data_IF_316885302864
#
_entry.id   IF_316885302864
#
_cell.length_a   1.000
_cell.length_b   1.000
_cell.length_c   1.000
_cell.angle_alpha   90.00
_cell.angle_beta   90.00
_cell.angle_gamma   90.00
#
_symmetry.space_group_name_H-M   'P 1'
#
loop_
_entity.id
_entity.type
_entity.pdbx_description
1 polymer ?
#
# COMPACT_ATOMS: atom_id res chain seq x y z
N UNK A 1 21.65 -86.41 -20.99
CA UNK A 1 23.34 -85.28 -20.99
C UNK A 1 23.17 -83.99 -20.95
N UNK A 2 23.20 -83.12 -20.00
CA UNK A 2 23.83 -83.13 -18.58
C UNK A 2 24.55 -82.00 -19.13
N UNK A 3 24.08 -80.71 -18.26
CA UNK A 3 24.95 -79.54 -17.79
C UNK A 3 25.42 -78.32 -18.76
N UNK A 4 25.24 -77.10 -18.34
CA UNK A 4 24.98 -76.19 -17.17
C UNK A 4 25.90 -75.75 -16.74
N UNK A 5 26.09 -74.33 -16.51
CA UNK A 5 27.23 -73.55 -15.37
C UNK A 5 27.13 -71.73 -16.18
N UNK A 6 26.87 -70.87 -15.75
CA UNK A 6 26.93 -69.99 -14.66
C UNK A 6 27.26 -69.00 -14.78
N UNK A 7 26.70 -67.77 -14.76
CA UNK A 7 27.00 -66.81 -13.72
C UNK A 7 25.71 -65.82 -13.64
N UNK A 8 25.32 -65.38 -12.40
CA UNK A 8 24.05 -64.99 -11.54
C UNK A 8 24.33 -63.06 -11.83
N UNK A 9 23.12 -62.22 -11.93
CA UNK A 9 23.14 -60.72 -11.20
C UNK A 9 22.47 -60.89 -10.16
N UNK A 10 22.73 -60.34 -9.39
CA UNK A 10 21.50 -59.55 -8.51
C UNK A 10 21.65 -57.92 -8.00
N UNK A 11 20.09 -57.61 -8.72
CA UNK A 11 19.92 -55.99 -7.46
C UNK A 11 19.76 -56.48 -6.30
N UNK A 12 19.05 -55.67 -5.27
CA UNK A 12 19.06 -53.72 -5.29
C UNK A 12 19.48 -53.38 -3.83
N UNK A 13 19.44 -52.34 -3.01
CA UNK A 13 18.59 -51.55 -2.04
C UNK A 13 20.25 -50.17 -1.69
N UNK A 14 19.86 -49.23 -1.89
CA UNK A 14 19.14 -48.68 -0.83
C UNK A 14 19.89 -47.71 0.52
N UNK A 15 19.33 -46.12 0.45
CA UNK A 15 19.68 -45.50 1.68
C UNK A 15 21.16 -44.88 1.80
N UNK A 16 20.68 -43.14 1.37
CA UNK A 16 21.22 -41.82 2.22
C UNK A 16 21.94 -42.12 2.77
N UNK A 17 22.11 -40.26 2.66
CA UNK A 17 22.81 -39.31 3.53
C UNK A 17 24.04 -38.72 3.67
N UNK A 18 24.01 -37.69 3.54
CA UNK A 18 25.07 -36.43 4.07
C UNK A 18 26.12 -36.23 3.34
N UNK A 19 26.89 -35.12 3.59
CA UNK A 19 26.38 -33.65 3.58
C UNK A 19 27.34 -32.65 2.55
N UNK A 20 26.42 -31.72 1.85
CA UNK A 20 26.92 -30.44 1.00
C UNK A 20 28.00 -29.41 1.56
N UNK A 21 28.76 -29.80 1.11
CA UNK A 21 30.19 -28.72 1.71
C UNK A 21 29.96 -27.44 1.91
N UNK A 22 29.50 -26.69 2.53
CA UNK A 22 29.70 -25.49 2.66
C UNK A 22 30.71 -24.94 2.30
N UNK A 23 30.99 -24.11 1.34
CA UNK A 23 32.19 -23.35 1.30
C UNK A 23 32.25 -22.03 2.03
N UNK A 24 33.13 -22.13 3.52
CA UNK A 24 33.02 -20.70 3.90
C UNK A 24 34.11 -20.13 3.11
N UNK A 25 34.14 -18.57 3.73
CA UNK A 25 34.84 -17.11 3.49
C UNK A 25 34.25 -16.37 2.05
N UNK A 26 33.54 -15.42 2.33
CA UNK A 26 33.88 -13.64 1.72
C UNK A 26 33.48 -13.33 2.98
N UNK A 27 34.01 -12.44 3.62
CA UNK A 27 33.58 -11.53 4.34
C UNK A 27 32.44 -10.19 4.02
N UNK A 28 31.88 -9.69 5.22
CA UNK A 28 30.45 -9.05 4.34
C UNK A 28 31.37 -7.55 4.37
N UNK A 29 30.87 -6.73 4.04
CA UNK A 29 31.74 -5.31 3.50
C UNK A 29 30.92 -4.76 5.01
N UNK A 30 31.65 -3.60 5.36
CA UNK A 30 31.26 -3.16 6.51
C UNK A 30 30.07 -2.00 6.49
N UNK A 31 28.85 -1.99 6.93
CA UNK A 31 28.12 -1.01 7.08
C UNK A 31 28.46 0.44 7.99
N UNK A 32 28.73 1.42 7.84
CA UNK A 32 28.46 2.94 8.56
C UNK A 32 27.73 2.84 8.85
N UNK A 33 27.78 3.15 10.11
CA UNK A 33 26.91 3.63 11.59
C UNK A 33 25.95 4.84 11.41
N UNK A 34 24.81 4.76 11.90
CA UNK A 34 23.98 5.80 12.34
C UNK A 34 24.59 7.03 12.61
N UNK A 35 24.02 8.45 11.72
CA UNK A 35 24.21 9.50 12.17
C UNK A 35 22.59 9.93 11.90
N UNK A 36 21.34 10.57 13.29
CA UNK A 36 20.69 11.20 13.59
C UNK A 36 21.08 12.88 13.72
N UNK A 37 20.28 13.19 12.44
CA UNK A 37 19.58 14.42 12.93
C UNK A 37 19.25 14.93 11.30
N UNK A 38 17.74 15.29 11.10
CA UNK A 38 17.51 16.50 10.17
C UNK A 38 17.51 16.83 8.72
N UNK A 39 16.34 16.43 8.38
CA UNK A 39 16.27 17.17 6.59
C UNK A 39 15.44 18.52 6.64
N UNK A 40 15.93 19.65 7.11
CA UNK A 40 15.62 20.95 7.25
C UNK A 40 15.22 21.03 5.60
N UNK A 41 14.04 21.60 4.90
CA UNK A 41 13.85 22.03 3.87
C UNK A 41 14.34 23.76 4.33
N UNK A 42 15.14 23.74 2.70
CA UNK A 42 15.60 25.39 2.54
C UNK A 42 14.67 25.90 1.52
N UNK A 43 14.02 26.72 2.32
CA UNK A 43 13.20 28.12 1.38
C UNK A 43 14.11 29.26 1.29
N UNK A 44 14.50 30.11 -0.04
CA UNK A 44 15.06 30.96 0.30
C UNK A 44 14.49 31.96 1.02
N UNK A 45 15.03 33.49 1.86
CA UNK A 45 14.04 34.34 1.92
C UNK A 45 15.25 35.46 3.24
N UNK A 46 15.69 36.37 2.65
CA UNK A 46 16.78 37.28 2.86
C UNK A 46 15.81 37.73 4.16
N UNK A 47 17.09 38.07 5.10
CA UNK A 47 17.61 39.29 5.39
C UNK A 47 18.61 39.55 6.36
N UNK A 48 19.42 40.78 6.50
CA UNK A 48 20.82 40.93 7.37
C UNK A 48 20.03 41.68 8.02
N UNK A 49 21.73 42.22 9.03
CA UNK A 49 21.47 43.19 9.64
C UNK A 49 21.60 43.27 11.88
N UNK A 50 22.70 42.85 11.98
CA UNK A 50 23.56 43.49 13.50
C UNK A 50 22.70 43.79 14.85
N UNK A 51 23.43 43.22 15.78
CA UNK A 51 23.63 43.28 17.18
C UNK A 51 24.35 44.42 17.41
N UNK A 52 24.89 44.67 18.78
CA UNK A 52 24.41 44.64 20.10
C UNK A 52 24.62 45.83 21.17
N UNK A 53 24.52 45.48 22.25
CA UNK A 53 24.52 46.43 23.43
C UNK A 53 23.21 46.74 24.17
N UNK A 54 23.46 47.03 25.63
CA UNK A 54 23.83 47.06 26.93
C UNK A 54 23.28 46.99 27.93
N UNK A 55 23.32 46.44 28.85
CA UNK A 55 22.45 46.01 30.07
C UNK A 55 22.98 47.53 31.22
N UNK A 56 21.83 47.21 32.28
CA UNK A 56 21.24 46.58 33.12
C UNK A 56 20.53 47.42 33.70
N UNK A 57 19.62 46.77 34.62
CA UNK A 57 19.30 47.31 36.18
C UNK A 57 17.48 47.50 36.53
N UNK A 58 16.95 46.66 37.78
CA UNK A 58 15.96 47.09 38.65
C UNK A 58 14.88 47.45 38.82
N UNK A 59 13.83 46.11 38.99
CA UNK A 59 12.62 46.41 40.07
C UNK A 59 11.23 45.96 39.80
N UNK A 60 11.19 45.18 40.70
CA UNK A 60 9.74 44.51 41.09
C UNK A 60 8.93 44.33 40.39
N UNK A 61 7.69 43.00 41.08
CA UNK A 61 7.21 42.88 42.04
C UNK A 61 6.51 41.68 41.58
N UNK A 62 6.91 40.71 43.02
CA UNK A 62 6.21 39.42 42.81
C UNK A 62 5.49 39.74 44.64
N UNK A 63 3.97 38.90 44.45
CA UNK A 63 3.36 38.94 45.64
C UNK A 63 2.87 37.28 45.08
N UNK A 64 3.27 36.16 46.35
CA UNK A 64 2.62 35.05 46.71
C UNK A 64 2.04 36.02 48.14
N UNK A 65 0.84 35.58 48.76
CA UNK A 65 -0.09 35.26 49.35
C UNK A 65 -1.26 34.21 49.65
N UNK A 66 -0.93 33.44 50.28
CA UNK A 66 -1.47 32.62 50.53
C UNK A 66 -3.70 32.90 51.15
N UNK A 67 -4.56 31.97 50.65
CA UNK A 67 -5.38 31.94 51.57
C UNK A 67 -6.24 30.59 50.98
N UNK A 68 -6.24 29.64 51.96
CA UNK A 68 -7.03 28.62 51.54
C UNK A 68 -8.74 28.84 51.67
N UNK A 69 -9.61 28.14 50.40
CA UNK A 69 -11.00 28.33 50.92
C UNK A 69 -11.44 26.70 49.71
N UNK A 70 -11.35 25.77 50.56
CA UNK A 70 -12.79 24.49 49.85
C UNK A 70 -13.77 25.47 49.14
N UNK A 71 -13.46 24.78 48.05
CA UNK A 71 -14.23 24.55 46.71
C UNK A 71 -14.47 22.95 46.50
N UNK A 72 -15.27 21.94 47.67
CA UNK A 72 -16.24 20.98 47.46
C UNK A 72 -17.60 22.25 46.67
N UNK A 73 -17.50 21.66 45.11
CA UNK A 73 -18.51 22.16 44.76
C UNK A 73 -18.51 21.45 43.12
N UNK A 74 -20.25 20.77 43.84
CA UNK A 74 -20.56 19.93 42.84
C UNK A 74 -20.24 18.91 42.05
N UNK A 75 -20.03 17.86 42.86
CA UNK A 75 -20.82 16.89 41.58
C UNK A 75 -22.12 16.28 41.63
N UNK A 76 -22.66 17.79 40.67
CA UNK A 76 -23.94 17.57 39.77
C UNK A 76 -23.61 16.26 38.49
N UNK A 77 -23.04 15.07 38.79
CA UNK A 77 -23.11 14.49 37.57
C UNK A 77 -24.97 14.12 37.51
N UNK A 78 -25.94 15.10 37.17
CA UNK A 78 -27.39 15.73 36.91
C UNK A 78 -26.97 14.27 35.77
N UNK A 79 -28.38 12.74 36.17
CA UNK A 79 -28.18 12.17 35.22
C UNK A 79 -28.77 12.25 33.70
N UNK A 80 -28.55 13.42 33.09
CA UNK A 80 -29.07 14.16 31.91
C UNK A 80 -27.77 14.53 31.30
N UNK A 81 -26.67 15.01 31.84
CA UNK A 81 -25.16 15.00 31.15
C UNK A 81 -24.35 13.83 30.97
N UNK A 82 -24.77 13.03 31.56
CA UNK A 82 -24.08 11.72 31.30
C UNK A 82 -24.89 10.86 30.00
N UNK A 83 -25.94 10.55 29.99
CA UNK A 83 -27.23 10.21 29.16
C UNK A 83 -26.89 11.13 27.52
N UNK A 84 -26.76 12.57 27.72
CA UNK A 84 -26.12 12.82 26.03
C UNK A 84 -25.13 13.17 26.18
N UNK A 85 -23.95 12.96 26.80
CA UNK A 85 -22.76 12.42 26.57
C UNK A 85 -22.23 11.19 25.68
N UNK A 86 -23.23 10.07 25.96
CA UNK A 86 -23.61 8.60 25.58
C UNK A 86 -24.38 8.90 23.90
N UNK A 87 -25.45 9.62 23.96
CA UNK A 87 -26.09 9.35 22.84
C UNK A 87 -25.54 10.29 21.57
N UNK A 88 -24.25 11.19 22.28
CA UNK A 88 -23.68 12.06 21.37
C UNK A 88 -22.77 10.93 21.04
N UNK A 89 -22.06 10.27 21.57
CA UNK A 89 -20.71 9.12 21.02
C UNK A 89 -21.26 7.58 20.68
N UNK A 90 -22.75 7.62 20.60
CA UNK A 90 -23.09 6.68 19.73
C UNK A 90 -23.31 7.33 18.61
N UNK A 91 -23.98 8.22 18.08
CA UNK A 91 -24.21 9.49 16.90
C UNK A 91 -23.09 9.74 16.25
N UNK A 92 -21.83 10.02 17.27
CA UNK A 92 -20.36 9.95 16.19
C UNK A 92 -19.45 8.52 15.50
N UNK A 93 -20.07 7.29 16.25
CA UNK A 93 -19.40 6.02 15.61
C UNK A 93 -20.52 5.73 14.94
N UNK A 94 -21.91 5.97 14.40
CA UNK A 94 -22.83 5.62 13.49
C UNK A 94 -22.61 6.68 12.14
N UNK A 95 -22.24 7.78 12.54
CA UNK A 95 -21.45 8.76 11.41
C UNK A 95 -20.34 8.26 11.04
N UNK A 96 -19.02 7.95 11.78
CA UNK A 96 -18.02 7.20 10.98
C UNK A 96 -18.45 6.10 9.92
N UNK A 97 -19.06 5.09 10.75
CA UNK A 97 -19.02 3.94 9.88
C UNK A 97 -19.75 4.25 8.45
N UNK A 98 -21.06 5.14 8.77
CA UNK A 98 -21.31 5.53 7.30
C UNK A 98 -20.58 6.29 5.68
N UNK A 99 -19.61 7.22 6.92
CA UNK A 99 -18.28 7.61 6.04
C UNK A 99 -17.27 7.04 5.46
N UNK A 100 -17.44 5.83 5.98
CA UNK A 100 -16.08 4.88 5.51
C UNK A 100 -16.29 3.28 4.79
N UNK A 101 -18.24 3.49 5.21
CA UNK A 101 -18.09 2.11 4.32
C UNK A 101 -17.93 1.73 3.14
N UNK A 102 -17.58 2.64 2.46
CA UNK A 102 -16.89 2.91 1.11
C UNK A 102 -15.35 1.86 0.90
N UNK A 103 -14.83 1.87 1.79
CA UNK A 103 -13.72 0.83 2.20
C UNK A 103 -13.65 -0.77 1.79
N UNK A 104 -15.36 -0.94 2.18
CA UNK A 104 -15.68 -2.26 1.91
C UNK A 104 -15.98 -2.24 0.36
N UNK A 105 -16.40 -1.32 -0.18
CA UNK A 105 -16.34 -1.67 -1.92
C UNK A 105 -14.97 -1.61 -2.37
N UNK A 106 -13.85 -1.46 -1.85
CA UNK A 106 -12.78 -1.78 -2.43
C UNK A 106 -12.53 -2.79 -3.18
N UNK A 107 -12.07 -3.30 -4.13
CA UNK A 107 -11.65 -4.08 -5.27
C UNK A 107 -10.11 -4.19 -4.71
N UNK A 108 -9.88 -5.15 -3.84
CA UNK A 108 -8.84 -5.40 -3.40
C UNK A 108 -8.32 -5.94 -4.49
N UNK A 109 -8.37 -6.91 -5.41
CA UNK A 109 -7.39 -7.50 -6.41
C UNK A 109 -6.94 -6.76 -7.26
N UNK A 110 -8.18 -5.81 -7.48
CA UNK A 110 -7.75 -4.51 -8.52
C UNK A 110 -6.63 -3.94 -8.15
N UNK A 111 -6.27 -3.43 -7.09
CA UNK A 111 -5.55 -2.92 -6.63
C UNK A 111 -4.27 -2.92 -6.36
N UNK A 112 -4.29 -4.52 -5.83
CA UNK A 112 -2.99 -5.28 -5.44
C UNK A 112 -2.01 -5.82 -7.18
N UNK A 113 -2.98 -5.08 -8.03
CA UNK A 113 -2.47 -5.34 -9.40
C UNK A 113 -1.42 -6.64 -9.78
N UNK A 114 -1.78 -7.94 -9.25
CA UNK A 114 -1.00 -9.30 -8.95
C UNK A 114 0.22 -9.51 -10.60
N UNK A 115 -1.19 -9.34 -11.94
CA UNK A 115 -0.50 -9.26 -12.85
C UNK A 115 0.30 -8.34 -13.43
N UNK A 116 0.79 -7.44 -12.66
CA UNK A 116 1.90 -6.36 -13.17
C UNK A 116 2.83 -7.08 -14.22
N UNK A 117 3.04 -6.95 -15.22
CA UNK A 117 3.80 -7.35 -15.95
C UNK A 117 5.96 -6.83 -15.77
N UNK A 118 6.66 -8.19 -15.09
CA UNK A 118 7.33 -7.96 -14.68
C UNK A 118 8.91 -7.55 -15.63
N UNK A 119 9.88 -6.21 -14.92
CA UNK A 119 11.00 -5.59 -15.82
C UNK A 119 11.55 -7.04 -16.75
N UNK A 120 11.82 -7.95 -15.84
CA UNK A 120 12.64 -9.02 -16.42
C UNK A 120 11.96 -9.37 -18.36
N UNK A 121 10.56 -9.65 -17.91
CA UNK A 121 9.59 -9.94 -18.97
C UNK A 121 10.35 -8.84 -20.53
N UNK A 122 9.58 -7.47 -19.49
CA UNK A 122 9.94 -6.57 -20.93
C UNK A 122 11.30 -6.38 -21.19
N UNK A 123 12.37 -6.68 -20.21
CA UNK A 123 13.63 -6.53 -20.56
C UNK A 123 14.61 -7.56 -21.90
N UNK A 124 13.47 -8.74 -21.50
CA UNK A 124 13.41 -10.08 -22.74
C UNK A 124 12.86 -9.77 -23.60
N UNK A 125 11.66 -8.81 -23.74
CA UNK A 125 10.67 -8.35 -25.31
C UNK A 125 11.25 -7.35 -25.60
N UNK A 126 12.34 -6.50 -25.21
CA UNK A 126 13.24 -5.30 -26.15
C UNK A 126 14.02 -5.92 -26.44
N UNK A 127 14.62 -6.95 -25.94
CA UNK A 127 16.40 -7.65 -26.38
C UNK A 127 16.14 -8.59 -27.62
N UNK A 128 14.82 -9.44 -27.56
CA UNK A 128 14.31 -10.21 -28.99
C UNK A 128 14.12 -9.01 -30.17
N UNK A 129 13.60 -7.79 -29.94
CA UNK A 129 13.51 -6.60 -30.73
C UNK A 129 14.55 -6.54 -31.48
N UNK A 130 14.80 -5.96 -30.47
CA UNK A 130 16.60 -5.17 -30.85
C UNK A 130 17.48 -6.54 -32.05
N UNK A 131 17.44 -7.81 -31.41
CA UNK A 131 18.38 -8.55 -32.01
C UNK A 131 17.24 -8.94 -33.48
N UNK A 132 16.42 -8.59 -33.45
CA UNK A 132 15.88 -9.02 -34.80
C UNK A 132 15.78 -7.56 -35.68
N UNK A 133 15.86 -6.92 -35.43
CA UNK A 133 16.35 -5.67 -36.17
C UNK A 133 17.83 -5.32 -36.44
N UNK A 134 18.75 -5.82 -35.75
CA UNK A 134 19.80 -6.12 -36.31
C UNK A 134 20.25 -6.86 -37.15
N UNK A 135 19.38 -8.11 -37.13
CA UNK A 135 19.41 -9.16 -38.04
C UNK A 135 18.79 -8.61 -39.21
N UNK A 136 17.51 -7.93 -39.53
CA UNK A 136 17.41 -7.03 -40.37
C UNK A 136 18.27 -6.15 -41.08
N UNK A 137 18.95 -5.25 -39.82
CA UNK A 137 19.94 -4.40 -40.64
C UNK A 137 21.25 -4.76 -41.46
N UNK A 138 21.65 -6.27 -40.32
CA UNK A 138 22.81 -6.94 -41.30
C UNK A 138 22.65 -7.41 -42.44
N UNK A 139 21.58 -7.96 -42.45
CA UNK A 139 20.74 -8.69 -44.20
C UNK A 139 20.42 -7.28 -44.92
N UNK A 140 20.36 -5.94 -44.65
CA UNK A 140 19.90 -5.35 -45.38
C UNK A 140 21.44 -4.32 -45.82
N UNK A 141 22.44 -4.48 -45.41
CA UNK A 141 23.61 -4.34 -45.50
C UNK A 141 24.61 -5.13 -46.48
N UNK A 142 24.40 -6.37 -46.53
CA UNK A 142 24.61 -7.18 -47.40
C UNK A 142 24.33 -7.31 -48.67
N UNK A 143 22.76 -7.02 -48.42
CA UNK A 143 21.78 -6.79 -49.57
C UNK A 143 22.52 -5.98 -50.63
N UNK A 144 22.44 -4.73 -50.00
CA UNK A 144 23.03 -3.62 -50.50
C UNK A 144 24.24 -3.50 -50.81
N UNK A 145 25.64 -4.06 -49.81
CA UNK A 145 26.97 -4.13 -51.12
C UNK A 145 26.96 -5.41 -51.68
N UNK A 146 25.99 -6.71 -51.70
CA UNK A 146 26.05 -7.14 -53.09
C UNK A 146 24.98 -6.17 -54.12
N UNK A 147 24.38 -5.30 -54.33
CA UNK A 147 23.79 -4.40 -55.14
C UNK A 147 25.22 -3.75 -56.11
N UNK A 148 25.86 -2.95 -54.69
CA UNK A 148 27.08 -1.75 -54.63
C UNK A 148 28.23 -2.85 -55.91
N UNK A 149 27.97 -4.56 -55.82
CA UNK A 149 29.15 -5.05 -56.45
C UNK A 149 30.63 -5.26 -55.22
N UNK A 150 30.44 -4.79 -54.19
CA UNK A 150 31.52 -4.41 -53.55
C UNK A 150 31.52 -5.98 -52.89
N UNK A 151 30.43 -6.97 -52.52
CA UNK A 151 30.15 -8.11 -52.03
C UNK A 151 30.12 -9.16 -52.94
N UNK A 152 30.63 -10.58 -52.69
CA UNK A 152 30.37 -11.89 -54.14
C UNK A 152 28.74 -12.08 -54.11
N UNK A 153 28.44 -12.29 -55.19
CA UNK A 153 26.97 -12.50 -55.65
C UNK A 153 26.43 -13.16 -54.91
N UNK A 154 27.08 -14.47 -54.15
CA UNK A 154 26.69 -15.31 -53.34
C UNK A 154 26.48 -14.60 -52.09
N UNK A 155 27.11 -13.45 -51.57
CA UNK A 155 26.05 -12.76 -50.23
C UNK A 155 25.14 -11.70 -50.58
N UNK A 156 25.24 -11.81 -51.84
CA UNK A 156 24.26 -10.44 -52.29
C UNK A 156 22.80 -11.11 -51.96
N UNK A 157 22.83 -12.48 -52.93
CA UNK A 157 21.72 -13.70 -52.74
C UNK A 157 21.27 -13.60 -51.75
N UNK A 158 22.27 -14.66 -50.78
CA UNK A 158 21.90 -14.68 -49.28
C UNK A 158 21.29 -13.46 -48.40
N UNK A 159 22.10 -12.28 -48.07
CA UNK A 159 21.36 -10.87 -48.19
C UNK A 159 20.01 -10.97 -48.15
N UNK A 160 19.56 -10.70 -49.75
CA UNK A 160 18.48 -10.91 -50.32
C UNK A 160 16.96 -12.00 -49.53
N UNK A 161 17.17 -13.33 -49.94
CA UNK A 161 16.66 -14.33 -49.22
C UNK A 161 16.53 -13.65 -47.71
N UNK A 162 17.48 -13.23 -47.03
CA UNK A 162 17.33 -13.64 -45.61
C UNK A 162 16.78 -12.30 -44.97
N UNK A 163 16.69 -10.99 -45.77
CA UNK A 163 15.87 -9.64 -45.54
C UNK A 163 14.43 -10.42 -45.85
N UNK A 164 13.81 -10.49 -47.04
CA UNK A 164 12.50 -11.04 -47.33
C UNK A 164 12.14 -11.54 -46.63
N UNK A 165 12.53 -13.07 -45.82
CA UNK A 165 12.20 -13.75 -44.95
C UNK A 165 11.96 -13.05 -43.12
N UNK A 166 12.97 -12.83 -43.01
CA UNK A 166 12.99 -12.03 -41.95
C UNK A 166 11.77 -10.91 -42.18
N UNK A 167 11.79 -10.31 -42.89
CA UNK A 167 10.21 -9.03 -43.56
C UNK A 167 9.23 -10.14 -43.32
N UNK A 168 9.02 -11.04 -43.60
CA UNK A 168 7.52 -12.08 -43.66
C UNK A 168 7.25 -12.52 -42.01
N UNK A 169 8.41 -12.78 -41.50
CA UNK A 169 8.46 -12.88 -39.77
C UNK A 169 8.08 -11.44 -39.20
N UNK A 170 8.35 -10.56 -39.87
CA UNK A 170 7.45 -9.06 -39.71
C UNK A 170 6.15 -8.75 -39.18
N UNK A 171 5.22 -9.55 -39.83
CA UNK A 171 4.23 -9.49 -40.46
C UNK A 171 3.13 -9.77 -39.26
N UNK A 172 2.47 -9.44 -38.01
CA UNK A 172 1.54 -9.84 -36.87
C UNK A 172 0.83 -11.21 -37.11
N UNK A 173 0.22 -11.70 -38.31
CA UNK A 173 -0.31 -12.67 -38.61
C UNK A 173 0.84 -14.17 -38.98
N UNK A 174 1.75 -13.75 -39.53
CA UNK A 174 2.90 -14.73 -39.11
C UNK A 174 3.60 -14.83 -38.17
N UNK A 175 3.73 -13.94 -37.02
CA UNK A 175 4.27 -13.82 -36.41
C UNK A 175 3.60 -14.74 -34.68
N UNK A 176 2.40 -14.40 -35.08
CA UNK A 176 0.88 -14.64 -33.96
C UNK A 176 1.14 -16.83 -34.19
N UNK A 177 1.55 -17.31 -35.60
CA UNK A 177 1.68 -18.56 -35.84
C UNK A 177 2.70 -19.10 -35.15
N UNK A 178 4.17 -18.21 -35.56
CA UNK A 178 4.94 -18.93 -34.87
C UNK A 178 5.82 -18.65 -33.35
N UNK A 179 5.04 -17.74 -33.05
CA UNK A 179 5.18 -16.96 -31.51
C UNK A 179 4.03 -16.09 -30.50
N UNK A 180 3.41 -17.11 -29.90
CA UNK A 180 2.38 -16.66 -28.79
C UNK A 180 3.18 -15.79 -27.44
N UNK A 181 4.46 -15.00 -27.90
CA UNK A 181 5.23 -14.24 -26.82
C UNK A 181 4.57 -12.61 -26.69
N UNK A 182 4.11 -12.21 -25.70
CA UNK A 182 3.67 -10.68 -25.48
C UNK A 182 4.26 -9.81 -26.16
N UNK A 183 3.68 -8.73 -27.56
CA UNK A 183 4.50 -8.04 -27.46
C UNK A 183 5.31 -6.94 -26.44
N UNK A 184 6.26 -5.71 -26.89
CA UNK A 184 7.00 -5.44 -26.21
C UNK A 184 6.07 -4.18 -25.71
N UNK A 185 5.28 -3.76 -26.73
CA UNK A 185 4.52 -2.51 -26.48
C UNK A 185 2.91 -2.62 -26.27
N UNK A 186 2.51 -4.20 -26.63
CA UNK A 186 1.46 -4.90 -25.16
C UNK A 186 1.91 -4.29 -24.05
N UNK A 187 2.77 -5.02 -23.51
CA UNK A 187 3.43 -5.35 -22.16
C UNK A 187 3.31 -3.47 -21.52
N UNK A 188 3.72 -2.28 -22.24
CA UNK A 188 3.80 -1.21 -22.03
C UNK A 188 2.47 -0.51 -21.94
N UNK A 189 1.55 -0.90 -22.78
CA UNK A 189 0.37 -1.24 -23.09
C UNK A 189 -0.41 -1.38 -21.59
N UNK A 190 -0.18 -2.61 -21.71
CA UNK A 190 -0.58 -3.12 -20.22
C UNK A 190 -0.71 -2.64 -18.89
N UNK A 191 0.66 -2.02 -18.59
CA UNK A 191 0.90 -1.41 -17.28
C UNK A 191 -0.07 -0.20 -17.22
N UNK A 192 -0.12 0.96 -18.67
CA UNK A 192 -0.63 1.82 -18.50
C UNK A 192 -2.39 1.96 -18.57
N UNK A 193 -2.83 0.07 -18.92
CA UNK A 193 -3.76 0.00 -18.90
C UNK A 193 -4.46 -0.26 -16.97
N UNK A 194 -3.94 -1.36 -16.76
CA UNK A 194 -3.82 -1.40 -15.38
C UNK A 194 -3.85 -0.32 -14.47
N UNK A 195 -2.50 0.48 -14.50
CA UNK A 195 -2.44 1.99 -13.50
C UNK A 195 -3.72 2.88 -13.85
N UNK A 196 -4.71 2.97 -14.98
CA UNK A 196 -5.44 4.06 -15.45
C UNK A 196 -6.87 3.00 -14.75
N UNK A 197 -6.76 1.82 -14.64
CA UNK A 197 -8.23 1.47 -13.88
C UNK A 197 -7.84 1.57 -12.29
N UNK A 198 -6.78 0.93 -12.10
CA UNK A 198 -6.47 0.93 -10.58
C UNK A 198 -6.98 2.79 -9.99
N UNK A 199 -6.52 3.85 -10.85
CA UNK A 199 -6.52 5.38 -10.75
C UNK A 199 -8.46 5.41 -11.10
N UNK A 200 -8.83 4.81 -11.63
CA UNK A 200 -10.44 5.29 -12.04
C UNK A 200 -11.20 4.54 -10.85
N UNK A 201 -10.72 3.12 -10.21
CA UNK A 201 -11.27 2.48 -9.48
C UNK A 201 -11.17 3.27 -8.03
N UNK A 202 -10.00 3.89 -7.62
CA UNK A 202 -9.20 4.99 -6.57
C UNK A 202 -10.44 6.21 -6.93
N UNK A 203 -10.75 6.93 -8.12
CA UNK A 203 -11.26 7.93 -8.33
C UNK A 203 -12.79 7.57 -7.88
N UNK A 204 -13.06 6.42 -7.79
CA UNK A 204 -14.45 5.83 -7.68
C UNK A 204 -14.62 5.65 -6.37
N UNK A 205 -13.55 5.39 -5.37
CA UNK A 205 -13.64 5.37 -3.86
C UNK A 205 -13.43 6.52 -2.92
N UNK A 206 -12.40 7.10 -3.49
CA UNK A 206 -12.54 9.01 -2.92
C UNK A 206 -14.11 9.87 -3.03
N UNK A 207 -14.35 9.69 -4.23
CA UNK A 207 -15.08 10.53 -4.44
C UNK A 207 -15.03 11.85 -4.63
N UNK A 208 -16.52 13.00 -3.93
CA UNK A 208 -16.04 13.90 -3.74
C UNK A 208 -15.12 14.67 -2.09
N UNK A 209 -15.42 13.94 -1.58
CA UNK A 209 -15.05 13.89 -0.17
C UNK A 209 -13.94 13.54 0.33
N UNK A 210 -12.93 12.73 0.04
CA UNK A 210 -11.66 12.20 0.25
C UNK A 210 -11.88 11.09 1.46
N UNK A 211 -12.09 9.78 0.45
CA UNK A 211 -12.26 8.63 1.58
C UNK A 211 -11.19 8.34 3.08
N UNK A 212 -9.82 8.46 2.26
CA UNK A 212 -8.46 8.53 3.10
C UNK A 212 -8.44 9.48 4.19
N UNK A 213 -9.26 10.71 3.90
CA UNK A 213 -9.71 11.80 4.81
C UNK A 213 -10.34 11.31 5.67
N UNK A 214 -11.32 11.02 5.49
CA UNK A 214 -12.60 11.03 6.16
C UNK A 214 -11.99 9.40 7.42
N UNK A 215 -11.43 8.39 6.79
CA UNK A 215 -10.57 7.49 7.58
C UNK A 215 -9.88 7.47 8.49
N UNK A 216 -9.45 8.93 8.66
CA UNK A 216 -8.49 9.30 9.60
C UNK A 216 -9.05 8.88 10.65
N UNK A 217 -10.17 9.50 10.92
CA UNK A 217 -11.30 9.22 12.51
C UNK A 217 -11.33 8.59 12.76
N UNK A 218 -11.10 7.15 12.14
CA UNK A 218 -11.15 5.90 12.83
C UNK A 218 -9.65 5.89 13.12
N UNK A 219 -8.70 6.36 13.12
CA UNK A 219 -6.96 6.23 13.86
C UNK A 219 -7.36 5.63 15.58
N UNK A 220 -8.24 6.63 15.85
CA UNK A 220 -8.32 5.89 17.55
C UNK A 220 -8.75 4.60 18.03
N UNK A 221 -9.00 3.55 16.67
CA UNK A 221 -9.21 2.18 16.65
C UNK A 221 -8.00 1.36 16.14
N UNK A 222 -7.11 1.99 14.83
CA UNK A 222 -6.38 1.45 14.75
C UNK A 222 -5.11 2.83 14.38
N UNK A 223 -3.95 2.82 15.42
CA UNK A 223 -2.83 3.68 15.39
C UNK A 223 -2.15 3.88 14.23
N UNK A 224 -2.28 2.44 13.46
CA UNK A 224 -1.34 2.60 12.08
C UNK A 224 -1.93 3.41 10.98
N UNK A 225 -3.25 4.03 11.00
CA UNK A 225 -3.71 4.88 10.24
C UNK A 225 -3.33 6.38 10.20
N UNK A 226 -2.60 6.44 11.48
CA UNK A 226 -1.69 7.73 11.73
C UNK A 226 -0.51 7.71 11.38
N UNK A 227 0.02 7.04 10.87
CA UNK A 227 1.88 6.50 10.46
C UNK A 227 1.80 7.47 9.56
N UNK A 228 3.27 7.37 10.01
CA UNK A 228 3.63 8.73 8.83
C UNK A 228 3.60 8.48 7.52
N UNK A 229 3.91 7.15 7.54
CA UNK A 229 3.73 6.61 5.53
C UNK A 229 2.72 7.19 5.00
N UNK A 230 1.67 7.32 5.67
CA UNK A 230 0.11 7.61 5.22
C UNK A 230 0.29 9.00 5.18
N UNK A 231 0.93 10.12 5.74
CA UNK A 231 1.11 11.18 6.15
C UNK A 231 0.38 12.00 4.81
N UNK A 232 1.33 11.76 3.86
CA UNK A 232 1.14 12.55 2.25
C UNK A 232 0.09 11.70 1.28
N UNK A 233 -0.48 10.60 1.97
CA UNK A 233 -1.46 9.79 1.11
C UNK A 233 -2.76 10.61 1.71
N UNK A 234 -2.91 11.13 2.99
CA UNK A 234 -3.87 11.74 3.68
C UNK A 234 -3.76 13.12 2.83
N UNK A 235 -2.41 14.59 3.31
CA UNK A 235 -2.92 15.56 2.79
C UNK A 235 -3.50 15.47 1.28
N UNK A 236 -3.12 14.30 0.39
CA UNK A 236 -3.40 14.33 -1.29
C UNK A 236 -4.91 13.76 -1.20
N UNK A 237 -5.98 13.29 -0.36
CA UNK A 237 -6.78 13.07 -0.06
C UNK A 237 -7.85 14.30 -0.22
N UNK A 238 -7.26 14.86 1.09
CA UNK A 238 -7.27 16.09 2.09
C UNK A 238 -7.44 17.89 0.51
N UNK A 239 -6.82 17.30 0.03
CA UNK A 239 -6.66 18.37 -1.13
C UNK A 239 -7.22 17.90 -2.40
N UNK A 240 -8.01 16.49 -2.71
CA UNK A 240 -8.57 15.91 -3.63
C UNK A 240 -7.74 15.70 -5.12
N UNK A 241 -6.14 15.77 -4.43
CA UNK A 241 -5.09 15.61 -5.76
C UNK A 241 -4.45 13.84 -5.85
N UNK A 242 -5.48 13.29 -5.03
CA UNK A 242 -4.88 12.20 -4.61
C UNK A 242 -4.77 10.81 -5.70
N UNK A 243 -5.78 11.25 -7.19
CA UNK A 243 -5.41 10.19 -7.86
C UNK A 243 -4.89 10.74 -9.28
N UNK A 244 -4.41 12.40 -9.27
CA UNK A 244 -3.28 12.56 -10.22
C UNK A 244 -1.85 12.14 -9.39
N UNK A 245 -1.50 12.16 -8.50
CA UNK A 245 -0.40 11.48 -7.49
C UNK A 245 -0.35 9.71 -7.53
N UNK A 246 -0.96 9.28 -8.18
CA UNK A 246 -1.04 7.94 -7.80
C UNK A 246 -0.68 7.40 -9.42
N UNK A 247 1.04 7.91 -9.84
CA UNK A 247 1.24 7.74 -11.30
C UNK A 247 2.18 6.12 -10.99
N UNK A 248 2.66 5.90 -9.86
CA UNK A 248 3.50 4.31 -9.67
C UNK A 248 2.81 3.06 -8.85
N UNK A 249 3.34 2.08 -9.37
CA UNK A 249 2.74 1.06 -8.52
C UNK A 249 2.72 0.97 -7.87
N UNK A 250 4.15 2.23 -6.74
CA UNK A 250 4.76 1.90 -5.51
C UNK A 250 3.24 2.45 -4.79
N UNK A 251 2.89 4.02 -5.16
CA UNK A 251 1.83 4.80 -4.74
C UNK A 251 0.37 4.19 -5.00
N UNK A 252 0.28 3.36 -5.79
CA UNK A 252 -1.42 2.34 -5.64
C UNK A 252 -1.05 1.18 -4.51
N UNK A 253 0.21 0.72 -4.74
CA UNK A 253 0.13 -0.18 -3.21
C UNK A 253 -0.06 0.04 -2.09
N UNK A 254 1.12 1.91 -1.66
CA UNK A 254 0.36 2.33 -0.55
C UNK A 254 -0.84 2.65 0.01
N UNK A 255 -1.82 2.92 -1.19
CA UNK A 255 -3.06 3.02 -0.91
C UNK A 255 -3.86 1.82 -0.51
N UNK A 256 -3.18 0.58 -1.12
CA UNK A 256 -3.69 -0.61 -0.87
C UNK A 256 -3.91 -0.94 0.16
N UNK A 257 -2.31 -1.16 0.98
CA UNK A 257 -2.19 -1.04 2.26
C UNK A 257 -2.63 -0.02 3.48
N UNK A 258 -3.05 1.05 3.00
CA UNK A 258 -3.47 1.96 4.16
C UNK A 258 -5.43 1.24 4.01
N UNK A 259 -6.14 0.97 2.43
CA UNK A 259 -7.68 0.14 2.84
C UNK A 259 -7.60 -0.98 3.03
N UNK A 260 -6.55 -1.54 3.53
CA UNK A 260 -6.30 -2.89 4.66
C UNK A 260 -6.16 -2.36 5.72
N UNK A 261 -5.85 -1.86 6.35
CA UNK A 261 -5.60 -1.24 7.64
C UNK A 261 -6.79 -0.52 7.94
N UNK A 262 -7.44 0.45 7.22
CA UNK A 262 -9.00 0.63 7.34
C UNK A 262 -10.09 -0.43 7.67
N UNK A 263 -9.62 -1.37 6.75
CA UNK A 263 -11.15 -2.18 6.74
C UNK A 263 -10.40 -3.04 8.07
N UNK A 264 -9.86 -3.51 8.92
CA UNK A 264 -9.08 -4.01 10.06
C UNK A 264 -9.96 -2.99 11.19
N UNK A 265 -9.79 -1.40 10.59
CA UNK A 265 -10.23 -0.35 11.86
C UNK A 265 -11.98 -0.13 11.62
N UNK A 266 -12.36 -0.66 10.23
CA UNK A 266 -13.54 -0.46 10.66
C UNK A 266 -14.43 -1.68 11.38
N UNK A 267 -13.37 -3.08 11.15
CA UNK A 267 -14.08 -3.83 11.58
C UNK A 267 -14.12 -4.12 13.23
N UNK A 268 -12.81 -3.29 14.12
CA UNK A 268 -12.81 -2.84 15.25
C UNK A 268 -13.97 -1.78 15.57
N UNK A 269 -14.13 -1.07 14.86
CA UNK A 269 -15.11 0.10 15.04
C UNK A 269 -16.47 -0.20 15.11
N UNK A 270 -16.79 -1.40 14.60
CA UNK A 270 -17.97 -2.02 14.27
C UNK A 270 -18.03 -2.88 15.53
N UNK A 271 -17.38 -3.74 15.39
CA UNK A 271 -17.22 -4.37 17.18
C UNK A 271 -17.89 -3.70 18.39
N UNK A 272 -16.94 -2.64 18.91
CA UNK A 272 -17.07 -1.50 19.65
C UNK A 272 -18.43 -1.27 19.48
N UNK A 273 -19.04 -0.94 18.58
CA UNK A 273 -20.35 -0.16 18.30
C UNK A 273 -21.24 -1.33 19.14
N UNK A 274 -21.07 -2.41 18.83
CA UNK A 274 -22.19 -3.36 19.47
C UNK A 274 -21.72 -3.62 20.83
N UNK A 275 -20.40 -3.33 21.39
CA UNK A 275 -20.36 -3.72 22.28
C UNK A 275 -21.00 -2.68 23.23
N UNK A 276 -21.12 -1.42 22.88
CA UNK A 276 -21.67 -0.50 23.44
C UNK A 276 -22.93 -0.41 23.45
N UNK A 277 -23.56 -1.26 22.54
CA UNK A 277 -24.78 -1.03 22.68
C UNK A 277 -25.35 -2.53 23.47
N UNK A 278 -24.57 -3.29 24.15
CA UNK A 278 -25.09 -4.67 24.76
C UNK A 278 -24.85 -3.97 26.07
N UNK A 279 -23.88 -3.21 26.38
CA UNK A 279 -23.84 -2.30 27.80
C UNK A 279 -24.91 -1.71 28.13
N UNK A 280 -25.70 -0.81 27.32
CA UNK A 280 -27.12 0.16 27.45
C UNK A 280 -28.31 -0.55 27.27
N UNK A 281 -27.90 -1.96 26.93
CA UNK A 281 -28.67 -3.08 27.08
C UNK A 281 -28.83 -3.96 28.40
N UNK A 282 -27.70 -3.52 28.69
CA UNK A 282 -27.63 -4.67 30.48
C UNK A 282 -27.67 -3.44 31.65
N UNK A 283 -27.71 -2.34 31.32
CA UNK A 283 -27.99 -1.03 32.27
C UNK A 283 -29.38 -0.48 32.78
N UNK A 284 -30.37 -1.09 31.07
CA UNK A 284 -31.52 -0.49 31.14
C UNK A 284 -32.45 -1.52 32.35
N UNK A 285 -32.64 -3.03 32.04
CA UNK A 285 -33.15 -3.48 32.99
C UNK A 285 -32.98 -3.30 34.47
N UNK A 286 -31.53 -2.69 34.85
CA UNK A 286 -31.04 -3.04 36.48
C UNK A 286 -31.90 -1.55 36.95
N UNK A 287 -32.00 -0.60 35.86
CA UNK A 287 -32.99 0.67 36.13
C UNK A 287 -34.32 0.83 36.72
N UNK A 288 -35.29 -0.38 35.48
CA UNK A 288 -36.28 -0.39 35.94
C UNK A 288 -36.46 -0.74 37.17
N UNK A 289 -36.25 -2.06 37.14
CA UNK A 289 -35.39 -2.69 38.61
C UNK A 289 -35.23 -1.97 39.83
N UNK A 290 -34.33 -0.71 39.69
CA UNK A 290 -34.38 0.02 40.77
C UNK A 290 -35.21 0.88 41.21
N UNK A 291 -35.57 1.29 40.45
CA UNK A 291 -36.97 2.34 40.33
C UNK A 291 -38.24 1.95 40.71
N UNK A 292 -38.38 0.49 40.40
CA UNK A 292 -39.44 -0.84 41.00
C UNK A 292 -39.31 -0.60 42.25
N UNK A 293 -38.36 -0.94 42.99
CA UNK A 293 -38.38 -1.18 44.47
C UNK A 293 -38.24 0.07 45.30
N UNK A 294 -38.07 1.35 44.48
CA UNK A 294 -38.14 2.58 45.54
C UNK A 294 -39.20 2.96 45.47
N UNK A 295 -40.47 2.50 44.45
CA UNK A 295 -41.77 2.97 44.67
C UNK A 295 -43.21 1.95 45.46
N UNK A 296 -42.24 1.11 46.09
CA UNK A 296 -42.79 0.45 47.13
C UNK A 296 -43.06 0.19 48.02
N UNK A 297 -41.51 1.11 48.58
CA UNK A 297 -41.87 1.47 50.15
C UNK A 297 -42.44 2.78 51.19
N UNK A 298 -43.42 3.56 49.91
CA UNK A 298 -44.15 4.66 50.32
C UNK A 298 -45.65 4.45 51.01
N UNK A 299 -45.94 3.29 50.71
CA UNK A 299 -47.33 2.99 51.40
C UNK A 299 -47.64 1.96 52.29
N UNK A 300 -47.10 2.32 53.51
CA UNK A 300 -47.66 1.95 54.95
C UNK A 300 -47.25 2.77 55.95
N UNK A 301 -48.37 3.98 55.79
CA UNK A 301 -48.60 4.48 57.33
C UNK A 301 -49.90 3.84 57.14
N UNK A 302 -50.10 3.26 59.38
CA UNK A 302 -51.30 2.85 59.85
C UNK A 302 -51.80 3.62 60.28
N UNK A 303 -53.39 4.13 60.32
CA UNK A 303 -54.17 4.85 60.95
C UNK A 303 -54.55 3.83 62.03
#
# INVERSE_FOLDING_TARGET
>A
MAQNTGTQAPAPASSAAAPAVLRQGRAADPAPAVADKAVAVAGQGSQNTTQPSTGPNESAKQPSDVMAADAEGSRDASPGSSRDKAANRQRQLRLMMRQCDRVLLADYDLLAMEKWPDNARISAARRRRDLWLLAVFVAAVLFVGGVLGVLPAWLGGTGFGALVTTLLLALPPVRRVFSSRPSHRELVQQRGQMLRDARRHVAHLEGADGLVWQCQRMAAFNPALASHSFSRLREASEKHILVGQLTERKYVRLYLFYLVEADKAYQRLQQAFLDSRQQDLEQSPLEEVAEGKAGTDLKSVPS
#
